data_IF_192605519428
#
_entry.id   IF_192605519428
#
_cell.length_a   1.000
_cell.length_b   1.000
_cell.length_c   1.000
_cell.angle_alpha   90.00
_cell.angle_beta   90.00
_cell.angle_gamma   90.00
#
_symmetry.space_group_name_H-M   'P 1'
#
loop_
_entity.id
_entity.type
_entity.pdbx_description
1 polymer ?
#
# COMPACT_ATOMS: atom_id res chain seq x y z
N UNK A 1 48.69 34.94 -31.76
CA UNK A 1 47.27 35.25 -31.91
C UNK A 1 46.89 33.62 -32.48
N UNK A 2 47.01 33.48 -34.01
CA UNK A 2 46.74 32.10 -34.18
C UNK A 2 46.65 30.65 -33.45
N UNK A 3 46.97 30.47 -32.37
CA UNK A 3 47.51 29.63 -31.49
C UNK A 3 46.23 29.33 -30.50
N UNK A 4 45.63 30.27 -30.11
CA UNK A 4 44.78 30.94 -29.57
C UNK A 4 43.25 30.38 -29.83
N UNK A 5 43.06 31.22 -31.02
CA UNK A 5 42.23 30.64 -32.05
C UNK A 5 41.64 29.05 -32.36
N UNK A 6 42.54 28.29 -32.64
CA UNK A 6 42.58 26.97 -33.06
C UNK A 6 41.95 26.20 -31.45
N UNK A 7 42.51 26.42 -30.66
CA UNK A 7 42.44 25.53 -29.59
C UNK A 7 41.07 25.93 -28.71
N UNK A 8 40.27 26.75 -29.00
CA UNK A 8 39.19 27.15 -28.51
C UNK A 8 38.29 26.95 -29.60
N UNK A 9 38.14 26.56 -31.08
CA UNK A 9 37.37 25.91 -31.86
C UNK A 9 37.42 24.17 -31.76
N UNK A 10 38.69 24.22 -31.63
CA UNK A 10 39.10 22.37 -31.08
C UNK A 10 38.13 22.11 -30.04
N UNK A 11 37.84 23.02 -28.63
CA UNK A 11 36.97 22.82 -27.27
C UNK A 11 35.44 23.08 -27.95
N UNK A 12 35.08 24.03 -28.72
CA UNK A 12 33.85 24.11 -29.05
C UNK A 12 33.36 22.90 -30.39
N UNK A 13 34.02 22.27 -30.76
CA UNK A 13 33.84 21.24 -31.93
C UNK A 13 33.79 19.74 -30.87
N UNK A 14 34.36 19.61 -30.16
CA UNK A 14 34.16 18.59 -29.13
C UNK A 14 33.03 18.65 -28.16
N UNK A 15 32.70 19.90 -27.28
CA UNK A 15 31.28 20.03 -26.65
C UNK A 15 30.33 19.62 -27.55
N UNK A 16 30.10 20.47 -29.17
CA UNK A 16 29.15 19.75 -30.03
C UNK A 16 29.01 18.86 -30.65
N UNK A 17 30.68 18.08 -30.63
CA UNK A 17 30.28 16.49 -30.76
C UNK A 17 29.84 15.53 -29.74
N UNK A 18 29.56 15.90 -28.58
CA UNK A 18 29.77 15.19 -27.32
C UNK A 18 28.38 15.18 -26.83
N UNK A 19 27.46 16.67 -27.42
CA UNK A 19 25.58 16.73 -27.39
C UNK A 19 25.44 15.65 -28.32
N UNK A 20 25.48 15.43 -29.28
CA UNK A 20 25.45 14.69 -30.63
C UNK A 20 25.61 13.26 -30.27
N UNK A 21 25.88 12.68 -29.74
CA UNK A 21 26.71 11.09 -29.41
C UNK A 21 25.29 10.49 -28.69
N UNK A 22 24.77 10.94 -27.76
CA UNK A 22 24.22 10.69 -26.88
C UNK A 22 23.07 11.73 -26.06
N UNK A 23 22.35 11.96 -26.91
CA UNK A 23 20.51 12.10 -26.56
C UNK A 23 20.44 11.54 -25.48
N UNK A 24 20.06 11.99 -24.49
CA UNK A 24 18.84 11.17 -23.44
C UNK A 24 17.57 11.25 -23.47
N UNK A 25 17.01 10.82 -24.44
CA UNK A 25 16.15 10.73 -24.87
C UNK A 25 14.89 10.89 -23.79
N UNK A 26 14.65 10.29 -22.57
CA UNK A 26 13.96 10.42 -21.55
C UNK A 26 14.47 9.72 -20.22
N UNK A 27 14.66 9.68 -18.78
CA UNK A 27 14.25 9.28 -17.38
C UNK A 27 12.87 9.41 -17.45
N UNK A 28 12.64 7.58 -16.95
CA UNK A 28 10.90 7.76 -16.25
C UNK A 28 11.20 7.37 -14.90
N UNK A 29 10.85 7.90 -14.11
CA UNK A 29 11.26 7.17 -12.66
C UNK A 29 9.38 7.23 -12.57
N UNK A 30 9.06 5.70 -12.17
CA UNK A 30 7.84 5.51 -11.71
C UNK A 30 7.99 5.17 -10.35
N UNK A 31 7.18 5.56 -9.95
CA UNK A 31 6.26 4.95 -8.58
C UNK A 31 6.15 3.57 -8.49
N UNK A 32 6.55 3.15 -7.54
CA UNK A 32 6.26 1.33 -7.37
C UNK A 32 4.96 1.49 -7.28
N UNK A 33 3.91 0.22 -7.62
CA UNK A 33 2.56 -0.36 -7.29
C UNK A 33 2.39 -0.72 -5.71
N UNK A 34 1.23 0.40 -5.81
CA UNK A 34 0.84 0.24 -4.36
C UNK A 34 0.40 -1.19 -4.16
N UNK A 35 0.22 -1.86 -2.02
CA UNK A 35 -0.23 -3.01 -2.02
C UNK A 35 -1.63 -3.40 -2.17
N UNK A 36 -1.98 -4.54 -2.34
CA UNK A 36 -3.23 -5.11 -2.93
C UNK A 36 -3.77 -5.85 -1.67
N UNK A 37 -5.07 -5.35 -0.76
CA UNK A 37 -5.26 -6.72 0.26
C UNK A 37 -5.79 -7.96 -0.31
N UNK A 38 -6.32 -8.81 0.32
CA UNK A 38 -6.46 -10.37 -0.05
C UNK A 38 -7.25 -10.71 0.42
N UNK A 39 -7.22 -11.08 1.83
CA UNK A 39 -8.03 -11.94 2.77
C UNK A 39 -7.99 -11.03 3.98
N UNK A 40 -9.25 -11.01 5.02
CA UNK A 40 -10.16 -11.18 4.46
C UNK A 40 -10.89 -9.98 3.32
N UNK A 41 -11.56 -10.56 1.92
CA UNK A 41 -12.21 -9.34 0.92
C UNK A 41 -13.42 -9.67 0.50
N UNK A 42 -14.35 -8.93 1.30
CA UNK A 42 -15.89 -9.24 0.81
C UNK A 42 -16.32 -10.06 1.06
N UNK A 43 -16.05 -11.11 1.88
CA UNK A 43 -16.85 -12.13 2.05
C UNK A 43 -17.00 -12.21 3.93
N UNK A 44 -18.21 -13.02 4.29
CA UNK A 44 -18.22 -13.26 5.31
C UNK A 44 -17.86 -14.43 6.14
N UNK A 45 -17.60 -13.92 7.09
CA UNK A 45 -15.94 -14.70 8.22
C UNK A 45 -17.31 -15.27 9.03
N UNK A 46 -17.31 -16.68 9.31
CA UNK A 46 -18.33 -17.32 10.85
C UNK A 46 -17.83 -16.58 11.76
N UNK A 47 -18.98 -16.99 12.35
CA UNK A 47 -18.61 -16.18 14.00
C UNK A 47 -17.35 -17.32 14.90
N UNK A 48 -17.15 -18.02 14.04
CA UNK A 48 -15.97 -19.21 14.82
C UNK A 48 -14.58 -18.71 14.02
N UNK A 49 -14.42 -18.65 12.73
CA UNK A 49 -13.23 -18.31 12.15
C UNK A 49 -13.08 -16.52 12.69
N UNK A 50 -13.97 -15.74 12.88
CA UNK A 50 -14.09 -14.52 13.27
C UNK A 50 -13.36 -14.01 14.85
N UNK A 51 -13.39 -15.14 15.34
CA UNK A 51 -12.13 -15.44 17.06
C UNK A 51 -10.48 -14.97 16.45
N UNK A 52 -10.31 -15.46 15.17
CA UNK A 52 -8.58 -15.34 14.41
C UNK A 52 -8.97 -14.47 13.35
N UNK A 53 -9.05 -13.70 12.91
CA UNK A 53 -8.73 -13.13 11.20
C UNK A 53 -7.41 -12.99 10.89
N UNK A 54 -6.69 -12.87 9.73
CA UNK A 54 -5.76 -13.40 9.27
C UNK A 54 -5.76 -12.43 8.26
N UNK A 55 -4.98 -11.55 8.36
CA UNK A 55 -4.77 -10.10 7.52
C UNK A 55 -4.18 -10.40 6.61
N UNK A 56 -4.32 -10.50 5.02
CA UNK A 56 -3.02 -10.86 4.03
C UNK A 56 -3.00 -9.72 2.85
N UNK A 57 -1.97 -9.55 2.27
CA UNK A 57 -1.73 -8.44 1.14
C UNK A 57 -0.57 -9.23 -0.29
N UNK A 58 -0.98 -8.24 -1.21
CA UNK A 58 0.14 -8.22 -1.99
C UNK A 58 1.38 -7.35 -1.96
N UNK A 59 2.59 -7.47 -1.91
CA UNK A 59 3.63 -6.45 -1.37
C UNK A 59 3.91 -5.19 -2.38
N UNK A 60 4.13 -4.21 -2.40
CA UNK A 60 4.55 -2.95 -3.04
C UNK A 60 5.34 -4.23 -4.16
N UNK A 61 5.27 -3.67 -5.89
CA UNK A 61 5.88 -4.24 -6.67
C UNK A 61 6.78 -3.09 -7.78
N UNK A 62 7.89 -2.89 -8.53
CA UNK A 62 8.51 -4.27 -7.59
C UNK A 62 9.28 -3.92 -6.27
N UNK A 63 10.18 -5.37 -6.07
CA UNK A 63 10.34 -5.22 -4.75
C UNK A 63 11.26 -4.38 -4.41
N UNK A 64 10.88 -3.17 -3.37
CA UNK A 64 12.27 -2.25 -2.78
C UNK A 64 13.68 -3.03 -2.38
N UNK A 65 14.25 -2.32 -2.96
CA UNK A 65 15.92 -2.73 -2.19
C UNK A 65 15.70 -3.09 -0.89
N UNK A 66 15.29 -1.75 0.06
CA UNK A 66 15.24 -1.28 1.45
C UNK A 66 13.90 -2.42 1.75
N UNK A 67 13.92 -2.51 2.87
CA UNK A 67 12.82 -3.02 3.87
C UNK A 67 11.66 -2.47 3.85
N UNK A 68 10.55 -3.02 3.74
CA UNK A 68 9.42 -2.00 3.54
C UNK A 68 8.34 -2.42 4.80
N UNK A 69 8.12 -0.88 5.57
CA UNK A 69 7.17 -1.13 6.67
C UNK A 69 5.71 -1.45 6.53
N UNK A 70 5.02 -2.13 6.64
CA UNK A 70 3.83 -2.12 6.19
C UNK A 70 2.73 -2.29 7.67
N UNK A 71 1.85 -0.76 7.39
CA UNK A 71 1.02 -0.76 8.73
C UNK A 71 -0.39 -0.67 8.16
N UNK A 72 -1.05 -2.24 9.01
CA UNK A 72 -2.50 -2.62 8.67
C UNK A 72 -3.13 -1.57 9.74
N UNK A 73 -4.44 -1.00 9.36
CA UNK A 73 -5.48 -0.66 10.15
C UNK A 73 -6.35 -1.47 9.89
N UNK A 74 -7.62 -1.11 10.96
CA UNK A 74 -8.99 -2.27 10.99
C UNK A 74 -9.86 -1.11 11.53
N UNK A 75 -10.87 -0.47 11.00
CA UNK A 75 -11.71 0.09 11.75
C UNK A 75 -13.50 -1.26 11.67
N UNK A 76 -14.32 -0.71 12.17
CA UNK A 76 -15.65 -1.06 12.31
C UNK A 76 -16.64 -0.41 11.61
N UNK A 77 -17.16 -0.75 10.66
CA UNK A 77 -18.14 0.09 10.01
C UNK A 77 -19.50 -0.29 10.03
N UNK A 78 -19.85 1.20 10.89
CA UNK A 78 -21.58 1.12 11.37
C UNK A 78 -22.45 1.15 10.25
N UNK A 79 -23.70 0.68 10.77
CA UNK A 79 -24.63 0.50 9.51
C UNK A 79 -24.99 1.81 9.09
N UNK A 80 -25.16 2.00 7.69
CA UNK A 80 -25.43 3.25 7.22
C UNK A 80 -24.29 4.14 7.14
N UNK A 81 -23.24 3.47 7.53
CA UNK A 81 -21.84 4.42 6.91
C UNK A 81 -21.00 4.63 5.76
N UNK A 82 -20.46 5.33 5.54
CA UNK A 82 -19.67 5.24 4.20
C UNK A 82 -18.27 4.66 4.83
N UNK A 83 -17.56 3.73 3.97
CA UNK A 83 -15.61 3.82 4.53
C UNK A 83 -15.16 4.59 4.85
N UNK A 84 -15.01 5.80 4.11
CA UNK A 84 -14.14 6.89 4.43
C UNK A 84 -14.93 7.30 5.92
N UNK A 85 -16.15 7.43 6.42
CA UNK A 85 -16.30 8.51 7.74
C UNK A 85 -15.76 7.01 8.71
N UNK A 86 -15.88 5.72 8.50
CA UNK A 86 -15.37 4.86 9.48
C UNK A 86 -13.92 5.31 9.77
N UNK A 87 -13.07 5.00 8.51
CA UNK A 87 -12.18 5.48 8.86
C UNK A 87 -11.50 7.07 9.14
N UNK A 88 -12.29 8.11 9.34
CA UNK A 88 -12.03 9.21 9.39
C UNK A 88 -12.46 9.75 11.01
N UNK A 89 -14.04 8.82 11.50
CA UNK A 89 -14.43 9.03 12.68
C UNK A 89 -14.85 8.06 13.88
N UNK A 90 -14.53 6.58 13.17
CA UNK A 90 -14.33 5.64 14.06
C UNK A 90 -13.11 5.34 14.45
N UNK A 91 -12.97 4.64 16.18
CA UNK A 91 -11.90 4.10 16.56
C UNK A 91 -11.28 2.87 15.57
N UNK A 92 -9.83 2.98 15.81
CA UNK A 92 -8.54 2.33 15.08
C UNK A 92 -9.30 1.08 16.19
N UNK A 93 -9.48 0.10 15.73
CA UNK A 93 -9.54 -1.48 16.06
C UNK A 93 -8.46 -2.30 15.88
N UNK A 94 -7.62 -2.34 14.62
CA UNK A 94 -6.20 -2.63 14.84
C UNK A 94 -5.46 -1.31 14.18
N UNK A 95 -4.21 -1.63 14.68
CA UNK A 95 -3.30 -0.97 14.27
C UNK A 95 -1.89 -1.81 14.49
N UNK A 96 -1.10 -2.20 13.61
CA UNK A 96 0.12 -3.59 13.48
C UNK A 96 0.75 -2.81 12.15
N UNK A 97 2.17 -2.99 12.82
CA UNK A 97 3.75 -2.27 11.93
C UNK A 97 4.09 -3.68 12.02
N UNK A 98 4.74 -4.06 10.44
CA UNK A 98 5.32 -5.43 10.40
C UNK A 98 6.10 -5.04 9.30
N UNK A 99 7.01 -5.62 8.95
CA UNK A 99 8.83 -5.27 8.62
C UNK A 99 8.85 -6.16 7.29
N UNK A 100 8.91 -6.44 5.93
CA UNK A 100 8.56 -7.09 4.80
C UNK A 100 7.82 -8.32 4.74
N UNK A 101 6.89 -8.70 6.04
CA UNK A 101 6.13 -9.38 5.83
C UNK A 101 4.63 -9.31 5.68
N UNK A 102 3.48 -9.86 4.60
CA UNK A 102 2.66 -9.48 4.14
C UNK A 102 1.12 -10.50 4.67
N UNK A 103 1.23 -10.66 5.92
CA UNK A 103 0.31 -11.19 6.65
C UNK A 103 0.43 -10.97 7.86
N UNK A 104 -0.96 -10.50 8.34
CA UNK A 104 -1.05 -10.50 10.65
C UNK A 104 -1.93 -11.75 10.59
N UNK A 105 -2.09 -12.04 11.89
CA UNK A 105 -2.93 -12.85 12.71
C UNK A 105 -3.93 -11.60 13.85
N UNK A 106 -5.18 -11.18 13.88
CA UNK A 106 -5.51 -10.56 15.23
C UNK A 106 -6.63 -11.50 15.59
N UNK A 107 -6.61 -11.53 17.08
CA UNK A 107 -7.60 -12.22 17.87
C UNK A 107 -8.33 -11.76 18.22
N UNK A 108 -9.63 -11.93 18.68
CA UNK A 108 -10.82 -11.30 19.83
C UNK A 108 -11.00 -9.79 19.04
N UNK A 109 -10.88 -9.49 17.52
CA UNK A 109 -11.24 -8.38 17.01
C UNK A 109 -12.31 -7.97 17.56
N UNK A 110 -13.78 -8.47 17.71
CA UNK A 110 -14.69 -8.00 18.14
C UNK A 110 -15.06 -9.04 18.98
N UNK A 111 -15.87 -8.62 20.10
CA UNK A 111 -17.25 -9.49 20.81
C UNK A 111 -17.72 -10.25 20.22
N UNK A 112 -18.02 -11.79 19.68
CA UNK A 112 -18.75 -12.48 19.32
C UNK A 112 -19.31 -13.24 20.44
N UNK A 113 -21.12 -13.21 20.19
CA UNK A 113 -21.56 -13.59 19.01
C UNK A 113 -21.78 -11.89 18.51
N UNK A 114 -22.03 -11.75 16.88
CA UNK A 114 -22.25 -10.39 15.94
C UNK A 114 -23.56 -10.91 15.65
N UNK A 115 -25.11 -10.86 16.24
CA UNK A 115 -25.82 -11.04 16.18
C UNK A 115 -26.93 -10.24 14.44
N UNK A 116 -25.90 -9.29 14.16
CA UNK A 116 -26.42 -8.53 12.87
C UNK A 116 -25.04 -8.29 11.99
N UNK A 117 -24.16 -9.39 12.40
CA UNK A 117 -22.73 -8.69 11.24
C UNK A 117 -21.96 -8.03 12.12
N UNK A 118 -21.06 -8.17 12.50
CA UNK A 118 -19.86 -6.67 12.71
C UNK A 118 -19.24 -6.76 11.46
N UNK A 119 -19.39 -5.43 11.12
CA UNK A 119 -18.67 -5.06 9.55
C UNK A 119 -17.39 -4.36 9.70
N UNK A 120 -16.56 -4.69 9.01
CA UNK A 120 -14.76 -3.65 8.72
C UNK A 120 -14.72 -3.46 7.98
N UNK A 121 -14.03 -2.29 7.75
CA UNK A 121 -13.00 -1.80 7.02
C UNK A 121 -11.35 -1.73 6.83
N UNK A 122 -10.69 -2.43 6.61
CA UNK A 122 -8.93 -2.35 6.67
C UNK A 122 -8.53 -1.55 5.13
N UNK A 123 -7.33 -1.69 5.44
CA UNK A 123 -6.37 -1.27 4.59
C UNK A 123 -4.90 -1.59 5.31
N UNK A 124 -3.92 -1.46 3.96
CA UNK A 124 -2.73 -1.50 4.43
C UNK A 124 -1.39 -0.14 4.01
N UNK A 125 -0.81 0.14 4.63
CA UNK A 125 0.07 1.70 3.95
C UNK A 125 1.45 1.02 4.04
N UNK A 126 2.21 0.89 2.49
CA UNK A 126 3.64 0.69 2.32
C UNK A 126 4.54 2.02 3.35
N UNK A 127 5.25 1.70 3.89
CA UNK A 127 6.32 3.18 4.16
C UNK A 127 7.90 2.73 4.51
N UNK A 128 8.74 3.36 4.15
CA UNK A 128 10.02 3.31 4.52
C UNK A 128 10.19 3.41 5.88
N UNK A 129 11.48 3.07 6.33
CA UNK A 129 12.34 3.54 7.57
C UNK A 129 11.71 4.42 8.56
N UNK A 130 11.57 5.88 7.34
CA UNK A 130 11.37 7.32 7.91
C UNK A 130 9.62 7.64 8.00
N UNK A 131 9.09 6.48 7.91
CA UNK A 131 7.68 6.34 7.79
C UNK A 131 7.05 7.28 6.85
N UNK A 132 7.75 7.49 5.78
CA UNK A 132 7.45 7.79 4.48
C UNK A 132 6.75 7.12 3.37
N UNK A 133 5.73 7.21 2.76
CA UNK A 133 4.91 6.62 1.58
C UNK A 133 6.16 6.19 0.77
N UNK A 134 5.99 4.46 -0.05
CA UNK A 134 7.14 4.26 -0.58
C UNK A 134 6.63 3.54 -2.12
N UNK A 135 5.14 3.71 -2.13
CA UNK A 135 4.13 3.73 -3.47
C UNK A 135 3.05 4.02 -3.86
N UNK A 136 2.29 4.41 -5.13
CA UNK A 136 1.31 4.96 -5.44
C UNK A 136 0.23 5.14 -4.62
N UNK A 137 -0.64 6.42 -4.90
CA UNK A 137 -1.84 6.25 -3.36
C UNK A 137 -1.04 6.57 -2.13
N UNK A 138 0.00 7.07 -1.83
CA UNK A 138 0.50 7.78 -0.80
C UNK A 138 0.78 6.41 0.07
N UNK A 139 1.28 5.29 -0.48
CA UNK A 139 1.86 3.72 -0.18
C UNK A 139 -0.06 2.97 0.28
N UNK A 140 -0.84 3.80 0.12
CA UNK A 140 -1.55 2.79 0.74
C UNK A 140 -2.80 1.95 -0.20
N UNK A 141 -3.04 0.74 -0.27
CA UNK A 141 -4.28 -0.26 -0.64
C UNK A 141 -4.99 0.17 -0.74
N UNK A 142 -5.77 -0.12 -2.00
CA UNK A 142 -7.71 -0.31 -1.93
C UNK A 142 -8.11 -0.77 -0.14
N UNK A 143 -9.28 -0.25 -0.26
CA UNK A 143 -9.56 -0.83 1.23
C UNK A 143 -10.47 -2.18 1.06
N UNK A 144 -10.10 -2.95 1.73
CA UNK A 144 -10.69 -4.77 2.14
C UNK A 144 -12.54 -3.84 2.78
N UNK A 145 -12.95 -5.01 3.11
CA UNK A 145 -14.34 -4.95 3.84
C UNK A 145 -14.50 -6.45 3.88
N UNK A 146 -14.95 -7.03 4.87
CA UNK A 146 -15.51 -8.09 5.32
C UNK A 146 -16.68 -7.60 6.34
N UNK A 147 -17.13 -9.04 6.93
CA UNK A 147 -18.26 -9.25 7.54
C UNK A 147 -18.12 -10.48 8.33
N UNK A 148 -18.30 -9.93 9.77
CA UNK A 148 -17.66 -11.05 11.26
C UNK A 148 -19.45 -11.44 11.58
N UNK A 149 -20.31 -12.91 11.37
CA UNK A 149 -21.45 -13.18 11.42
C UNK A 149 -21.64 -14.57 11.22
N UNK A 150 -23.16 -14.94 11.51
CA UNK A 150 -23.88 -15.99 10.54
C UNK A 150 -23.53 -16.40 9.08
N UNK A 151 -23.25 -17.18 8.87
CA UNK A 151 -22.62 -17.52 7.05
C UNK A 151 -24.20 -17.77 6.74
N UNK A 152 -24.69 -17.06 5.85
CA UNK A 152 -26.28 -16.93 5.19
C UNK A 152 -26.50 -17.69 4.35
N UNK A 153 -26.15 -19.53 4.13
CA UNK A 153 -26.06 -20.07 3.10
C UNK A 153 -26.86 -20.01 2.39
N UNK A 154 -26.43 -19.38 0.92
CA UNK A 154 -27.42 -18.85 -0.24
C UNK A 154 -28.08 -20.55 -0.22
N UNK A 155 -29.68 -20.56 -0.28
CA UNK A 155 -30.60 -21.72 -0.95
C UNK A 155 -30.30 -21.19 -2.52
#
# INVERSE_FOLDING_TARGET
MKKVFGLIVLIIAFQAYAQKTYPIASVSISLPAKPTVLLPDSSTVSEEDGKIINFNWKPVTPKPKEPVLYRVKAWQLMQGQMEADAIRMNRLMVVKDVIDQTQIVVENLVKIPCPNGCRFVWNVQALNRKGQPISVNKGFSPNGKFVIGVKMERK
#
